data_IF_700669514012
#
_entry.id   IF_700669514012
#
_cell.length_a   1.000
_cell.length_b   1.000
_cell.length_c   1.000
_cell.angle_alpha   90.00
_cell.angle_beta   90.00
_cell.angle_gamma   90.00
#
_symmetry.space_group_name_H-M   'P 1'
#
loop_
_entity.id
_entity.type
_entity.pdbx_description
1 polymer ?
#
# COMPACT_ATOMS: atom_id res chain seq x y z
N UNK A 1 -17.70 -13.84 14.43
CA UNK A 1 -16.49 -12.98 14.28
C UNK A 1 -16.60 -12.00 12.80
N UNK A 2 -16.30 -11.17 12.54
CA UNK A 2 -15.94 -10.44 11.56
C UNK A 2 -14.56 -10.56 10.93
N UNK A 3 -14.09 -11.95 9.71
CA UNK A 3 -12.97 -12.13 9.41
C UNK A 3 -12.11 -10.55 9.10
N UNK A 4 -11.14 -9.93 8.73
CA UNK A 4 -10.55 -8.77 8.35
C UNK A 4 -10.53 -9.26 6.71
N UNK A 5 -10.58 -8.48 6.09
CA UNK A 5 -10.76 -8.31 4.86
C UNK A 5 -9.21 -8.11 4.21
N UNK A 6 -8.04 -7.31 4.74
CA UNK A 6 -6.94 -7.03 4.76
C UNK A 6 -6.15 -7.14 6.05
N UNK A 7 -5.10 -7.81 6.04
CA UNK A 7 -4.47 -7.91 7.25
C UNK A 7 -2.83 -7.62 6.77
N UNK A 8 -2.21 -7.13 7.62
CA UNK A 8 -0.67 -6.54 7.22
C UNK A 8 -0.41 -7.45 8.31
N UNK A 9 1.20 -7.81 8.41
CA UNK A 9 1.62 -8.56 8.89
C UNK A 9 3.18 -8.28 9.11
N UNK A 10 3.54 -7.41 10.12
CA UNK A 10 5.01 -7.07 10.15
C UNK A 10 6.17 -8.03 10.04
N UNK A 11 6.89 -8.57 9.59
CA UNK A 11 7.91 -9.41 10.17
C UNK A 11 9.45 -8.82 10.36
N UNK A 12 10.72 -9.61 10.49
CA UNK A 12 11.87 -8.90 10.74
C UNK A 12 12.08 -8.17 9.28
N UNK A 13 12.97 -6.86 10.12
CA UNK A 13 13.43 -5.69 9.32
C UNK A 13 12.14 -5.34 8.80
N UNK A 14 12.64 -5.04 7.68
CA UNK A 14 11.98 -4.15 6.21
C UNK A 14 10.12 -4.92 5.73
N UNK A 15 10.89 -6.45 6.57
CA UNK A 15 9.61 -7.14 5.42
C UNK A 15 8.16 -7.46 6.38
N UNK A 16 7.14 -7.31 5.19
CA UNK A 16 5.63 -7.59 5.84
C UNK A 16 5.49 -8.37 5.05
N UNK A 17 4.07 -9.16 4.96
CA UNK A 17 2.91 -10.11 4.72
C UNK A 17 1.70 -9.63 5.05
N UNK A 18 1.15 -9.52 3.87
CA UNK A 18 -0.04 -8.68 3.43
C UNK A 18 -1.07 -9.89 3.05
N UNK A 19 -2.29 -10.45 3.59
CA UNK A 19 -3.06 -11.14 3.41
C UNK A 19 -4.55 -10.80 2.95
N UNK A 20 -5.21 -10.90 2.02
CA UNK A 20 -6.52 -10.24 1.36
C UNK A 20 -7.26 -11.38 1.07
N UNK A 21 -8.32 -11.49 1.50
CA UNK A 21 -9.76 -12.71 2.11
C UNK A 21 -9.92 -12.64 0.52
N UNK A 22 -10.32 -13.76 0.21
CA UNK A 22 -10.86 -14.36 -1.11
C UNK A 22 -12.08 -13.95 -0.83
N UNK A 23 -13.02 -13.02 -0.05
CA UNK A 23 -14.50 -12.52 -0.39
C UNK A 23 -14.25 -11.16 -0.69
N UNK A 24 -13.06 -10.52 -0.63
CA UNK A 24 -13.20 -9.02 -0.92
C UNK A 24 -13.49 -8.74 -2.77
N UNK A 25 -14.40 -7.91 -2.99
CA UNK A 25 -14.79 -7.88 -4.41
C UNK A 25 -13.66 -6.59 -4.85
N UNK A 26 -13.96 -6.52 -5.88
CA UNK A 26 -13.47 -5.38 -6.40
C UNK A 26 -13.49 -4.30 -5.94
N UNK A 27 -15.00 -3.60 -6.01
CA UNK A 27 -15.46 -2.19 -5.54
C UNK A 27 -14.26 -2.12 -4.07
N UNK A 28 -14.16 -3.03 -3.23
CA UNK A 28 -13.70 -3.03 -2.06
C UNK A 28 -12.21 -3.13 -2.16
N UNK A 29 -11.66 -3.70 -3.11
CA UNK A 29 -10.26 -3.01 -3.35
C UNK A 29 -9.92 -2.06 -3.48
N UNK A 30 -10.69 -1.28 -4.50
CA UNK A 30 -10.32 0.24 -4.76
C UNK A 30 -10.59 0.97 -3.83
N UNK A 31 -11.93 0.80 -3.14
CA UNK A 31 -11.82 2.07 -1.48
C UNK A 31 -10.78 1.74 -0.51
N UNK A 32 -10.04 0.68 -0.72
CA UNK A 32 -9.01 -0.03 0.23
C UNK A 32 -7.45 0.48 -0.25
N UNK A 33 -7.48 0.32 -1.65
CA UNK A 33 -6.25 0.94 -2.50
C UNK A 33 -6.21 2.39 -1.88
N UNK A 34 -7.61 3.25 -2.60
CA UNK A 34 -8.07 4.48 -2.48
C UNK A 34 -7.66 5.12 -0.65
N UNK A 35 -8.31 4.70 0.17
CA UNK A 35 -7.85 4.99 1.51
C UNK A 35 -6.21 4.98 1.86
N UNK A 36 -5.85 3.69 1.74
CA UNK A 36 -4.35 3.33 1.94
C UNK A 36 -3.07 4.71 1.63
N UNK A 37 -3.73 4.27 0.42
CA UNK A 37 -3.25 5.84 -0.37
C UNK A 37 -2.96 7.14 0.07
N UNK A 38 -4.64 7.49 0.44
CA UNK A 38 -4.60 8.70 1.76
C UNK A 38 -3.97 9.01 3.07
N UNK A 39 -3.78 7.81 3.49
CA UNK A 39 -2.91 7.51 4.91
C UNK A 39 -2.03 7.59 4.73
N UNK A 40 -1.28 7.05 3.69
CA UNK A 40 0.34 7.02 3.41
C UNK A 40 0.72 8.41 2.46
N UNK A 41 0.20 9.27 1.97
CA UNK A 41 0.51 10.92 2.05
C UNK A 41 0.26 11.61 2.98
N UNK A 42 -0.77 11.55 3.99
CA UNK A 42 -1.04 12.19 5.00
C UNK A 42 -0.24 12.11 5.95
N UNK A 43 0.76 10.45 6.55
CA UNK A 43 1.85 10.30 7.27
C UNK A 43 2.93 10.74 6.78
N UNK A 44 3.27 10.86 5.51
CA UNK A 44 4.59 11.04 4.53
C UNK A 44 4.63 12.80 4.57
N UNK A 45 3.49 13.51 4.44
CA UNK A 45 3.36 14.67 4.77
C UNK A 45 3.72 15.12 5.75
N UNK A 46 3.41 14.84 7.18
CA UNK A 46 3.74 14.67 8.46
C UNK A 46 5.44 14.29 8.60
N UNK A 47 5.36 13.69 7.88
CA UNK A 47 7.17 12.81 8.44
C UNK A 47 8.52 14.38 7.65
N UNK A 48 7.69 14.93 6.50
CA UNK A 48 8.72 15.30 5.49
C UNK A 48 8.62 17.01 5.99
N UNK A 49 7.48 17.38 6.52
CA UNK A 49 6.91 18.88 6.79
C UNK A 49 6.24 19.36 5.47
N UNK A 50 5.93 18.54 3.87
CA UNK A 50 5.74 19.09 3.17
C UNK A 50 3.86 19.36 3.15
N UNK A 51 3.68 19.73 2.14
CA UNK A 51 2.06 19.97 1.50
C UNK A 51 2.16 18.81 1.38
N UNK A 52 0.53 18.43 1.35
CA UNK A 52 -0.56 16.96 0.95
C UNK A 52 0.12 16.65 -0.42
N UNK A 53 -0.69 17.52 -1.29
CA UNK A 53 -0.42 17.25 -2.62
C UNK A 53 0.91 16.96 -2.77
N UNK A 54 2.32 17.48 -2.32
CA UNK A 54 3.54 16.70 -2.47
C UNK A 54 3.76 15.53 -2.10
N UNK A 55 3.23 15.11 -0.91
CA UNK A 55 3.12 14.12 -0.44
C UNK A 55 2.20 12.84 -1.15
N UNK A 56 1.38 13.40 -1.70
CA UNK A 56 0.09 11.88 -2.66
C UNK A 56 1.02 12.16 -3.44
N UNK A 57 2.00 12.78 -4.22
CA UNK A 57 2.57 12.68 -5.41
C UNK A 57 3.97 11.81 -5.35
N UNK A 58 4.89 11.32 -4.08
CA UNK A 58 6.03 11.27 -3.60
C UNK A 58 5.44 9.59 -3.32
N UNK A 59 4.11 9.49 -2.92
CA UNK A 59 3.29 8.12 -2.72
C UNK A 59 3.06 7.51 -4.25
N UNK A 60 2.21 8.11 -4.94
CA UNK A 60 2.65 7.47 -6.29
C UNK A 60 3.42 7.42 -7.01
N UNK A 61 4.47 8.00 -7.17
CA UNK A 61 5.91 7.68 -7.95
C UNK A 61 6.68 6.62 -6.67
N UNK A 62 6.71 6.55 -5.50
CA UNK A 62 6.97 5.25 -5.01
C UNK A 62 6.31 3.75 -5.38
N UNK A 63 5.00 3.86 -5.25
CA UNK A 63 4.26 2.46 -6.15
C UNK A 63 4.63 2.51 -7.74
N UNK A 64 4.62 3.55 -8.09
CA UNK A 64 5.34 3.30 -9.73
C UNK A 64 6.70 2.27 -10.07
N UNK A 65 7.32 3.13 -9.36
CA UNK A 65 8.70 2.65 -8.84
C UNK A 65 8.61 0.92 -8.36
N UNK A 66 8.24 0.76 -7.20
CA UNK A 66 8.21 -0.49 -6.85
C UNK A 66 7.27 -1.55 -7.57
N UNK A 67 6.10 -1.14 -8.03
CA UNK A 67 5.42 -1.99 -8.62
C UNK A 67 6.14 -2.69 -10.07
N UNK A 68 7.17 -1.93 -10.58
CA UNK A 68 7.72 -2.53 -11.52
C UNK A 68 9.00 -3.41 -11.23
N UNK A 69 9.58 -3.08 -10.00
CA UNK A 69 10.58 -3.84 -9.15
C UNK A 69 10.17 -5.72 -9.36
N UNK A 70 8.36 -4.98 -7.93
CA UNK A 70 7.98 -6.38 -7.61
C UNK A 70 7.49 -7.41 -8.65
N UNK A 71 7.06 -6.82 -9.79
CA UNK A 71 6.66 -7.36 -10.92
C UNK A 71 7.27 -8.50 -12.21
N UNK A 72 8.89 -7.41 -11.97
CA UNK A 72 9.73 -8.39 -12.72
C UNK A 72 10.67 -9.66 -11.74
N UNK A 73 10.61 -9.28 -10.30
CA UNK A 73 11.04 -10.76 -9.22
C UNK A 73 9.95 -11.73 -9.27
N UNK A 74 8.81 -11.55 -9.92
CA UNK A 74 7.92 -12.87 -10.00
C UNK A 74 7.73 -13.75 -11.00
N UNK A 75 8.62 -13.19 -12.04
CA UNK A 75 8.73 -13.71 -13.15
C UNK A 75 9.91 -14.61 -13.01
N UNK A 76 10.86 -13.78 -12.62
CA UNK A 76 12.47 -14.89 -12.52
C UNK A 76 12.07 -16.17 -11.14
N UNK A 77 11.12 -16.51 -10.91
CA UNK A 77 10.59 -17.57 -9.59
C UNK A 77 9.84 -18.52 -10.25
#
# INVERSE_FOLDING_TARGET
MEKNAITISKLLGNDFKINISRSVTVNELDLYTSRLAYYLAERWSELNDLEFEHAKEAVLASFDSKITDWHDVKKEK
#
